data_IF_607394246717
#
_entry.id   IF_607394246717
#
_cell.length_a   1.000
_cell.length_b   1.000
_cell.length_c   1.000
_cell.angle_alpha   90.00
_cell.angle_beta   90.00
_cell.angle_gamma   90.00
#
_symmetry.space_group_name_H-M   'P 1'
#
loop_
_entity.id
_entity.type
_entity.pdbx_description
1 polymer ?
#
# COMPACT_ATOMS: atom_id res chain seq x y z
N UNK A 1 5.85 11.68 5.63
CA UNK A 1 5.34 12.79 6.04
C UNK A 1 3.56 12.68 5.60
N UNK A 2 2.36 13.19 5.82
CA UNK A 2 1.28 13.36 5.47
C UNK A 2 1.51 13.09 3.55
N UNK A 3 1.44 14.29 3.71
CA UNK A 3 1.77 13.95 2.13
C UNK A 3 2.62 13.38 1.17
N UNK A 4 3.53 12.06 1.96
CA UNK A 4 3.89 11.47 0.79
C UNK A 4 2.71 10.11 1.35
N UNK A 5 1.98 9.91 2.35
CA UNK A 5 1.11 8.89 2.44
C UNK A 5 -0.08 9.44 1.37
N UNK A 6 -0.43 10.04 1.12
CA UNK A 6 -1.66 10.85 0.45
C UNK A 6 -1.34 10.66 -0.98
N UNK A 7 -0.16 10.69 -1.51
CA UNK A 7 0.67 11.07 -2.95
C UNK A 7 0.58 9.00 -2.74
N UNK A 8 0.81 8.64 -1.83
CA UNK A 8 1.38 7.08 -2.15
C UNK A 8 0.18 6.36 -2.25
N UNK A 9 -0.62 6.65 -1.38
CA UNK A 9 -2.07 6.25 -1.88
C UNK A 9 -3.07 6.20 -2.93
N UNK A 10 -3.05 7.63 -3.41
CA UNK A 10 -3.98 7.87 -4.40
C UNK A 10 -3.39 7.05 -5.93
N UNK A 11 -1.96 6.91 -5.59
CA UNK A 11 -0.86 6.32 -6.75
C UNK A 11 -1.37 4.71 -6.57
N UNK A 12 -1.41 3.89 -5.71
CA UNK A 12 -2.15 2.76 -5.52
C UNK A 12 -3.49 2.40 -5.74
N UNK A 13 -4.13 3.35 -4.90
CA UNK A 13 -5.79 3.45 -6.07
C UNK A 13 -5.85 3.47 -7.49
N UNK A 14 -5.11 4.38 -7.87
CA UNK A 14 -5.17 4.51 -9.46
C UNK A 14 -4.91 3.46 -10.19
N UNK A 15 -4.15 2.23 -9.74
CA UNK A 15 -3.78 1.36 -10.12
C UNK A 15 -4.46 0.42 -9.44
N UNK A 16 -5.40 0.30 -8.82
CA UNK A 16 -5.96 -0.74 -8.19
C UNK A 16 -7.48 -1.13 -9.15
N UNK A 17 -7.81 0.42 -9.21
CA UNK A 17 -8.89 0.56 -10.18
C UNK A 17 -8.67 0.48 -11.80
N UNK A 18 -7.62 0.79 -12.31
CA UNK A 18 -7.11 0.16 -13.32
C UNK A 18 -6.88 -0.71 -14.00
N UNK A 19 -6.83 -2.00 -12.72
CA UNK A 19 -6.96 -3.25 -12.97
C UNK A 19 -7.77 -3.98 -12.64
N UNK A 20 -8.71 -3.62 -11.80
CA UNK A 20 -9.46 -4.55 -11.03
C UNK A 20 -9.07 -4.75 -9.97
N UNK A 21 -8.07 -4.69 -8.97
CA UNK A 21 -7.36 -5.19 -8.14
C UNK A 21 -7.84 -4.76 -6.47
N UNK A 22 -8.60 -5.33 -5.83
CA UNK A 22 -9.52 -5.07 -4.45
C UNK A 22 -8.06 -4.44 -4.01
N UNK A 23 -8.85 -3.43 -3.17
CA UNK A 23 -7.89 -2.34 -2.17
C UNK A 23 -7.80 -2.61 -0.93
N UNK A 24 -7.18 -4.23 -0.82
CA UNK A 24 -7.04 -4.75 0.62
C UNK A 24 -5.58 -5.24 0.36
N UNK A 25 -5.33 -5.52 2.00
CA UNK A 25 -3.91 -6.43 2.49
C UNK A 25 -3.77 -8.06 1.81
N UNK A 26 -4.63 -8.31 1.28
CA UNK A 26 -4.14 -9.60 0.47
C UNK A 26 -4.11 -8.89 -0.54
N UNK A 27 -4.04 -8.18 -1.10
CA UNK A 27 -3.36 -7.56 -2.96
C UNK A 27 -2.64 -6.53 -2.82
N UNK A 28 -2.81 -5.72 -1.67
CA UNK A 28 -1.59 -4.43 -1.49
C UNK A 28 -0.66 -5.47 -0.81
N UNK A 29 0.59 -5.59 -0.91
CA UNK A 29 1.75 -6.31 -0.23
C UNK A 29 3.03 -5.06 0.32
N UNK A 30 3.58 -5.21 1.38
CA UNK A 30 5.18 -5.13 1.43
C UNK A 30 6.04 -5.48 1.17
N UNK A 31 7.02 -4.68 0.99
CA UNK A 31 7.74 -5.48 0.05
C UNK A 31 8.55 -6.73 0.79
N UNK A 32 8.63 -6.71 2.49
CA UNK A 32 9.10 -7.86 2.91
C UNK A 32 8.39 -9.03 2.77
N UNK A 33 7.09 -9.04 2.38
CA UNK A 33 6.03 -10.13 2.26
C UNK A 33 6.08 -10.64 1.01
N UNK A 34 6.95 -10.12 0.24
CA UNK A 34 7.30 -11.42 -1.01
C UNK A 34 8.04 -12.72 -0.93
N UNK A 35 7.63 -13.76 -1.44
CA UNK A 35 8.72 -14.70 -1.00
C UNK A 35 9.46 -14.54 -1.55
N UNK A 36 10.54 -14.99 -1.71
CA UNK A 36 11.60 -14.48 -2.23
C UNK A 36 12.76 -12.93 -2.30
N UNK A 37 12.33 -12.31 -1.05
CA UNK A 37 12.90 -11.10 -0.96
C UNK A 37 14.03 -11.21 -0.12
N UNK A 38 14.87 -10.34 0.36
CA UNK A 38 15.83 -9.80 1.40
C UNK A 38 15.68 -8.40 1.75
N UNK A 39 14.12 -8.29 1.25
CA UNK A 39 14.25 -7.12 1.33
C UNK A 39 13.33 -6.68 3.35
N UNK A 40 13.86 -6.08 3.73
CA UNK A 40 12.51 -5.42 5.43
C UNK A 40 11.66 -4.54 5.31
N UNK A 41 11.38 -3.73 3.91
CA UNK A 41 11.09 -2.88 4.21
C UNK A 41 9.17 -3.02 3.84
N UNK A 42 8.09 -1.94 4.56
CA UNK A 42 8.11 -0.94 4.98
C UNK A 42 8.46 -0.83 6.37
N UNK A 43 9.04 -1.80 6.79
CA UNK A 43 9.39 -2.23 8.18
C UNK A 43 8.04 -1.17 9.12
N UNK A 44 8.23 -1.67 10.39
CA UNK A 44 7.13 -2.19 11.53
C UNK A 44 6.30 -0.91 11.33
N UNK A 45 7.08 0.44 11.48
CA UNK A 45 6.56 1.67 11.73
C UNK A 45 5.83 1.85 10.56
N UNK A 46 5.25 1.42 9.69
CA UNK A 46 4.46 1.18 8.56
C UNK A 46 2.61 1.08 8.94
N UNK A 47 2.45 2.42 8.80
CA UNK A 47 1.05 2.32 9.54
C UNK A 47 -0.13 1.78 8.44
N UNK A 48 0.00 0.18 8.07
CA UNK A 48 -1.11 -0.16 7.12
C UNK A 48 -2.32 0.25 7.48
N UNK A 49 -2.96 0.57 8.29
CA UNK A 49 -4.54 0.97 8.94
C UNK A 49 -4.62 1.94 7.82
N UNK A 50 -3.92 3.03 8.51
CA UNK A 50 -3.76 4.25 7.81
C UNK A 50 -3.66 4.42 6.67
N UNK A 51 -2.59 3.50 5.87
CA UNK A 51 -2.49 3.26 4.32
C UNK A 51 -3.92 2.82 3.15
N UNK A 52 -4.06 1.81 3.96
CA UNK A 52 -5.07 0.97 3.42
C UNK A 52 -6.33 2.03 3.45
N UNK A 53 -7.13 2.49 4.10
CA UNK A 53 -7.67 3.78 4.54
C UNK A 53 -7.39 5.19 4.01
N UNK A 54 -6.26 5.68 3.99
CA UNK A 54 -5.87 6.66 2.77
C UNK A 54 -6.64 5.92 1.05
N UNK A 55 -5.92 4.68 1.04
CA UNK A 55 -6.46 3.84 -0.64
C UNK A 55 -7.68 4.03 -0.98
N UNK A 56 -8.57 3.51 -0.14
CA UNK A 56 -10.22 3.44 -0.26
C UNK A 56 -10.67 4.60 -0.06
N UNK A 57 -9.92 5.90 0.11
CA UNK A 57 -10.33 7.41 -0.15
C UNK A 57 -10.41 8.09 -1.17
N UNK A 58 -9.10 7.79 -1.71
CA UNK A 58 -8.83 8.40 -2.77
C UNK A 58 -9.41 7.75 -4.36
#
# INVERSE_FOLDING_TARGET
>A
TNAMFEASAALTASVCDRYGITKDREHILGHVEVPGTDHTDPGALWDWTKYIRLVNLA
#
